data_IF_660877712924
#
_entry.id   IF_660877712924
#
_cell.length_a   1.000
_cell.length_b   1.000
_cell.length_c   1.000
_cell.angle_alpha   90.00
_cell.angle_beta   90.00
_cell.angle_gamma   90.00
#
_symmetry.space_group_name_H-M   'P 1'
#
loop_
_entity.id
_entity.type
_entity.pdbx_description
1 polymer ?
#
# COMPACT_ATOMS: atom_id res chain seq x y z
N UNK A 1 -31.78 -18.52 17.83
CA UNK A 1 -30.25 -18.70 17.67
C UNK A 1 -30.29 -17.52 16.56
N UNK A 2 -29.71 -16.77 16.94
CA UNK A 2 -29.28 -15.53 15.76
C UNK A 2 -28.49 -15.84 15.00
N UNK A 3 -28.17 -16.15 13.99
CA UNK A 3 -26.93 -16.86 12.24
C UNK A 3 -27.05 -14.95 12.16
N UNK A 4 -25.56 -14.76 12.95
CA UNK A 4 -24.92 -13.46 12.48
C UNK A 4 -24.05 -14.04 10.93
N UNK A 5 -24.77 -13.75 9.81
CA UNK A 5 -24.29 -13.70 8.43
C UNK A 5 -23.41 -12.73 8.73
N UNK A 6 -21.66 -13.11 8.85
CA UNK A 6 -20.73 -12.43 9.13
C UNK A 6 -20.69 -11.80 7.32
N UNK A 7 -20.64 -10.95 6.15
CA UNK A 7 -20.66 -10.81 5.32
C UNK A 7 -19.83 -10.43 5.10
N UNK A 8 -18.93 -11.04 4.46
CA UNK A 8 -17.78 -10.92 4.20
C UNK A 8 -17.15 -9.80 3.21
N UNK A 9 -16.38 -8.79 3.43
CA UNK A 9 -16.24 -7.76 2.59
C UNK A 9 -15.33 -7.96 1.30
N UNK A 10 -15.44 -8.92 0.65
CA UNK A 10 -14.75 -9.10 -0.52
C UNK A 10 -14.80 -8.21 -1.99
N UNK A 11 -13.84 -7.49 -2.67
CA UNK A 11 -14.06 -6.97 -3.97
C UNK A 11 -14.25 -8.23 -4.98
N UNK A 12 -14.46 -8.34 -6.07
CA UNK A 12 -14.22 -9.10 -6.63
C UNK A 12 -13.05 -8.52 -7.77
N UNK A 13 -11.95 -9.32 -7.09
CA UNK A 13 -10.73 -8.75 -8.28
C UNK A 13 -10.86 -10.05 -9.32
N UNK A 14 -10.81 -9.65 -10.63
CA UNK A 14 -10.63 -10.70 -11.82
C UNK A 14 -9.20 -10.42 -12.36
N UNK A 15 -8.61 -11.24 -12.23
CA UNK A 15 -7.28 -11.65 -12.73
C UNK A 15 -7.13 -12.30 -14.16
N UNK A 16 -7.80 -12.96 -14.11
CA UNK A 16 -8.36 -14.18 -15.12
C UNK A 16 -7.93 -13.80 -16.81
N UNK A 17 -7.12 -14.48 -17.27
CA UNK A 17 -6.10 -13.64 -18.26
C UNK A 17 -5.28 -12.77 -18.20
N UNK A 18 -4.99 -12.27 -17.24
CA UNK A 18 -4.28 -10.73 -17.05
C UNK A 18 -3.02 -11.19 -17.16
N UNK A 19 -1.71 -10.40 -17.87
CA UNK A 19 -0.35 -11.05 -18.20
C UNK A 19 0.43 -10.43 -16.30
N UNK A 20 0.63 -11.27 -16.09
CA UNK A 20 1.56 -11.56 -14.71
C UNK A 20 2.77 -10.90 -14.68
N UNK A 21 3.25 -9.81 -14.24
CA UNK A 21 4.69 -9.34 -14.09
C UNK A 21 5.43 -9.46 -13.21
N UNK A 22 6.51 -9.63 -13.07
CA UNK A 22 7.70 -10.00 -12.19
C UNK A 22 8.68 -8.36 -11.93
N UNK A 23 8.41 -8.24 -10.46
CA UNK A 23 9.77 -6.77 -10.36
C UNK A 23 10.47 -8.04 -8.95
N UNK A 24 11.79 -7.53 -9.10
CA UNK A 24 12.84 -8.22 -8.03
C UNK A 24 13.39 -6.62 -7.34
N UNK A 25 12.96 -7.02 -6.24
CA UNK A 25 13.73 -5.50 -5.20
C UNK A 25 15.19 -5.94 -5.26
N UNK A 26 15.89 -5.40 -5.53
CA UNK A 26 17.68 -6.04 -5.88
C UNK A 26 18.25 -5.97 -4.16
N UNK A 27 17.43 -4.65 -3.12
CA UNK A 27 18.10 -4.62 -1.89
C UNK A 27 17.68 -6.18 -1.14
N UNK A 28 16.41 -6.47 -1.15
CA UNK A 28 16.31 -7.68 -0.75
C UNK A 28 16.02 -8.85 -1.27
N UNK A 29 16.48 -9.22 -2.59
CA UNK A 29 16.60 -10.23 -3.50
C UNK A 29 14.81 -10.81 -3.62
N UNK A 30 14.04 -9.93 -3.02
CA UNK A 30 12.61 -10.53 -3.18
C UNK A 30 12.13 -10.26 -4.78
N UNK A 31 11.46 -11.34 -4.80
CA UNK A 31 10.68 -11.26 -6.13
C UNK A 31 8.95 -11.00 -6.13
N UNK A 32 8.33 -10.08 -6.64
CA UNK A 32 7.35 -9.80 -6.58
C UNK A 32 6.63 -10.06 -7.35
N UNK A 33 5.56 -11.31 -7.74
CA UNK A 33 4.86 -11.04 -8.72
C UNK A 33 3.04 -10.82 -8.85
N UNK A 34 3.02 -9.71 -9.87
CA UNK A 34 2.00 -8.93 -9.64
C UNK A 34 0.92 -8.91 -11.31
N UNK A 35 0.14 -8.81 -10.85
CA UNK A 35 -0.80 -7.96 -11.88
C UNK A 35 -1.26 -6.38 -12.02
N UNK A 36 -1.60 -5.73 -13.50
CA UNK A 36 -1.88 -4.68 -13.48
C UNK A 36 -3.06 -4.20 -13.75
N UNK A 37 -3.94 -5.44 -12.91
CA UNK A 37 -5.34 -5.31 -12.58
C UNK A 37 -5.35 -3.94 -11.84
N UNK A 38 -5.98 -2.63 -11.35
CA UNK A 38 -6.42 -2.14 -11.00
C UNK A 38 -7.95 -1.63 -10.49
N UNK A 39 -8.57 -2.62 -9.45
CA UNK A 39 -10.02 -2.27 -8.62
C UNK A 39 -10.12 -0.78 -8.76
N UNK A 40 -11.63 -0.17 -9.11
CA UNK A 40 -12.05 0.92 -8.61
C UNK A 40 -12.27 1.44 -7.20
N UNK A 41 -12.65 0.31 -6.82
CA UNK A 41 -12.76 0.48 -5.20
C UNK A 41 -11.33 0.99 -4.44
N UNK A 42 -10.12 0.58 -5.01
CA UNK A 42 -9.01 0.72 -4.40
C UNK A 42 -8.16 2.22 -4.99
N UNK A 43 -8.90 2.90 -5.97
CA UNK A 43 -8.53 4.12 -6.73
C UNK A 43 -8.75 5.06 -5.72
N UNK A 44 -7.83 5.89 -5.16
CA UNK A 44 -7.80 6.70 -4.52
C UNK A 44 -6.72 7.69 -3.16
N UNK A 45 -6.74 8.64 -2.55
CA UNK A 45 -5.78 8.70 -1.51
C UNK A 45 -5.96 8.54 -0.25
N UNK A 46 -4.79 8.05 0.21
CA UNK A 46 -4.61 7.88 1.71
C UNK A 46 -3.06 8.46 2.09
N UNK A 47 -4.24 9.34 3.54
CA UNK A 47 -3.22 10.82 3.94
C UNK A 47 -3.43 10.37 5.07
N UNK A 48 -2.57 10.58 6.20
CA UNK A 48 -2.40 10.96 7.19
C UNK A 48 -1.34 11.71 7.57
N UNK A 49 -1.56 12.74 8.47
CA UNK A 49 -0.29 13.12 9.44
C UNK A 49 0.17 12.57 10.47
N UNK A 50 1.02 12.43 10.70
CA UNK A 50 2.19 11.85 11.80
C UNK A 50 3.20 13.17 12.78
N UNK A 51 2.84 12.90 13.61
CA UNK A 51 3.29 13.95 14.91
C UNK A 51 4.30 13.09 15.92
N UNK A 52 5.92 13.00 15.57
CA UNK A 52 6.51 12.65 16.37
C UNK A 52 6.76 14.08 17.47
N UNK A 53 7.50 13.05 18.56
CA UNK A 53 8.14 13.91 19.50
C UNK A 53 9.57 12.76 20.06
N UNK A 54 10.47 13.52 20.30
CA UNK A 54 11.47 13.18 20.53
C UNK A 54 12.97 13.81 21.27
N UNK A 55 13.02 13.03 22.40
CA UNK A 55 14.47 14.17 22.62
C UNK A 55 14.33 15.67 22.90
N UNK A 56 13.12 15.96 23.71
CA UNK A 56 12.38 17.56 23.51
C UNK A 56 11.81 18.26 22.14
N UNK A 57 12.06 17.74 20.92
CA UNK A 57 11.95 17.79 19.78
C UNK A 57 10.63 17.33 19.10
N UNK A 58 9.66 18.35 18.62
CA UNK A 58 8.34 17.86 18.12
C UNK A 58 8.69 18.42 16.47
N UNK A 59 8.08 17.27 15.42
CA UNK A 59 8.14 17.82 14.43
C UNK A 59 6.21 16.63 13.39
N UNK A 60 6.42 17.49 12.48
CA UNK A 60 5.12 16.53 11.67
C UNK A 60 5.61 16.08 10.56
N UNK A 61 4.94 15.30 9.83
CA UNK A 61 5.48 14.19 9.09
C UNK A 61 4.10 14.27 8.00
N UNK A 62 3.97 14.23 6.84
CA UNK A 62 2.19 13.43 6.28
C UNK A 62 3.15 12.38 5.18
N UNK A 63 1.89 11.19 5.45
CA UNK A 63 2.29 10.28 4.42
C UNK A 63 1.10 10.92 3.70
N UNK A 64 1.28 10.22 2.07
CA UNK A 64 0.10 10.50 0.98
C UNK A 64 0.36 9.55 0.16
N UNK A 65 -0.33 8.15 -0.08
CA UNK A 65 -0.12 7.72 -1.17
C UNK A 65 -1.33 7.74 -2.07
N UNK A 66 -1.40 7.86 -3.41
CA UNK A 66 -2.74 8.02 -3.80
C UNK A 66 -2.60 6.83 -5.22
N UNK A 67 -3.59 6.55 -5.06
CA UNK A 67 -3.27 5.43 -6.38
C UNK A 67 -4.22 5.43 -7.31
N UNK A 68 -3.59 5.57 -8.85
CA UNK A 68 -4.41 6.27 -9.86
C UNK A 68 -5.26 4.53 -10.72
N UNK A 69 -6.00 4.93 -11.41
CA UNK A 69 -6.56 4.18 -12.33
C UNK A 69 -5.98 3.49 -13.62
N UNK A 70 -4.64 4.39 -13.95
CA UNK A 70 -4.11 4.16 -15.01
C UNK A 70 -2.91 2.65 -14.63
N UNK A 71 -2.95 2.66 -13.33
CA UNK A 71 -1.61 1.80 -12.99
C UNK A 71 -0.44 2.58 -12.11
N UNK A 72 -0.54 3.81 -12.10
CA UNK A 72 0.44 4.76 -11.95
C UNK A 72 -0.17 5.09 -10.46
N UNK A 73 0.98 5.70 -9.45
CA UNK A 73 0.89 6.02 -8.17
C UNK A 73 1.75 6.82 -7.68
N UNK A 74 1.21 8.22 -7.17
CA UNK A 74 2.20 8.88 -6.14
C UNK A 74 2.13 8.45 -4.77
N UNK A 75 3.33 8.88 -4.28
CA UNK A 75 3.92 8.55 -2.77
C UNK A 75 4.75 9.70 -2.48
N UNK A 76 4.20 10.63 -1.46
CA UNK A 76 4.75 11.24 -0.97
C UNK A 76 4.92 10.65 0.72
N UNK A 77 6.43 11.22 1.16
CA UNK A 77 7.29 10.41 2.21
C UNK A 77 8.20 11.64 2.57
N UNK A 78 8.43 11.01 3.81
CA UNK A 78 9.62 11.76 4.72
C UNK A 78 10.59 11.18 4.94
N UNK A 79 11.73 11.43 5.41
CA UNK A 79 13.12 11.10 5.77
C UNK A 79 12.72 11.04 7.13
N UNK A 80 13.24 9.89 7.95
CA UNK A 80 13.54 10.02 9.36
C UNK A 80 14.45 11.12 9.86
N UNK A 81 13.70 12.08 9.94
CA UNK A 81 14.66 13.63 10.45
C UNK A 81 14.98 13.10 11.59
N UNK A 82 16.71 13.82 11.46
CA UNK A 82 17.66 13.24 12.13
C UNK A 82 16.86 14.40 13.60
N UNK A 83 17.53 14.63 15.11
CA UNK A 83 17.41 15.40 15.76
C UNK A 83 18.12 16.58 14.98
N UNK A 84 17.48 17.92 15.08
CA UNK A 84 17.47 19.35 14.75
C UNK A 84 17.52 19.69 13.46
N UNK A 85 16.70 18.36 12.50
CA UNK A 85 15.77 18.68 11.06
C UNK A 85 15.02 18.37 10.81
N UNK A 86 13.83 18.86 10.39
CA UNK A 86 12.60 18.38 9.73
C UNK A 86 13.01 17.60 9.06
N UNK A 87 11.95 16.98 8.87
CA UNK A 87 11.96 15.78 7.59
C UNK A 87 11.85 16.26 6.11
N UNK A 88 12.57 15.79 5.46
CA UNK A 88 12.35 16.88 4.07
C UNK A 88 11.24 15.51 3.37
N UNK A 89 10.21 16.58 2.46
CA UNK A 89 8.92 15.67 2.32
C UNK A 89 9.66 15.69 0.44
N UNK A 90 9.26 14.48 -0.21
CA UNK A 90 9.50 14.69 -1.67
C UNK A 90 8.31 13.56 -1.96
N UNK A 91 7.23 14.41 -3.24
CA UNK A 91 6.43 13.42 -3.82
C UNK A 91 7.02 12.54 -4.96
N UNK A 92 6.89 10.96 -5.59
CA UNK A 92 7.80 10.49 -6.25
C UNK A 92 6.65 9.31 -6.51
N UNK A 93 7.05 10.03 -8.32
CA UNK A 93 5.70 9.04 -9.03
C UNK A 93 6.22 7.15 -9.19
N UNK A 94 5.20 6.80 -9.33
CA UNK A 94 5.17 5.16 -9.22
C UNK A 94 4.13 4.16 -10.17
N UNK A 95 4.19 2.71 -10.33
CA UNK A 95 3.16 2.20 -10.16
C UNK A 95 2.69 1.42 -9.32
N UNK A 96 1.22 0.89 -9.15
CA UNK A 96 0.99 -0.09 -8.72
C UNK A 96 0.38 -1.24 -9.70
N UNK A 97 0.13 -2.47 -8.37
CA UNK A 97 -0.63 -3.54 -8.94
C UNK A 97 -0.86 -4.54 -7.61
N UNK A 98 -1.63 -5.46 -8.09
CA UNK A 98 -2.14 -6.32 -7.25
C UNK A 98 -1.23 -7.53 -7.30
N UNK A 99 -0.47 -7.85 -6.07
CA UNK A 99 0.10 -8.49 -5.56
C UNK A 99 -0.50 -10.42 -5.91
N UNK A 100 0.00 -10.98 -6.83
CA UNK A 100 -0.40 -11.98 -7.30
C UNK A 100 0.79 -13.52 -6.40
N UNK A 101 0.06 -14.68 -6.49
CA UNK A 101 0.62 -16.53 -6.11
C UNK A 101 0.87 -16.31 -7.64
N UNK A 102 2.29 -16.66 -7.86
CA UNK A 102 3.05 -17.03 -8.83
C UNK A 102 2.36 -18.41 -9.39
N UNK A 103 1.89 -19.21 -9.32
CA UNK A 103 1.66 -20.54 -9.36
C UNK A 103 0.66 -20.53 -9.85
N UNK A 104 -0.58 -19.69 -8.49
CA UNK A 104 -1.91 -20.07 -8.99
C UNK A 104 -2.30 -18.79 -9.31
N UNK A 105 -1.89 -17.65 -9.95
CA UNK A 105 -1.98 -16.44 -10.67
C UNK A 105 -3.01 -15.68 -9.79
N UNK A 106 -3.64 -16.22 -8.36
CA UNK A 106 -4.67 -15.43 -7.64
C UNK A 106 -4.13 -14.22 -6.93
N UNK A 107 -5.34 -13.44 -6.40
CA UNK A 107 -4.79 -12.45 -5.82
C UNK A 107 -4.30 -12.59 -4.24
N UNK A 108 -3.01 -12.35 -3.74
CA UNK A 108 -2.54 -12.72 -2.56
C UNK A 108 -3.42 -12.03 -1.47
N UNK A 109 -4.40 -12.72 -0.40
CA UNK A 109 -5.72 -12.13 0.29
C UNK A 109 -5.15 -12.51 2.07
N UNK A 110 -5.80 -11.99 2.68
CA UNK A 110 -5.82 -13.15 3.58
C UNK A 110 -7.60 -11.89 4.88
N UNK A 111 -8.28 -13.10 5.36
CA UNK A 111 -9.03 -12.39 6.24
C UNK A 111 -8.92 -12.38 7.81
N UNK A 112 -8.99 -10.98 8.46
CA UNK A 112 -8.90 -10.29 9.51
C UNK A 112 -9.95 -10.24 10.34
N UNK A 113 -10.38 -10.78 11.19
CA UNK A 113 -11.69 -10.01 12.04
C UNK A 113 -12.98 -9.39 11.18
N UNK A 114 -13.09 -9.62 9.90
CA UNK A 114 -13.79 -9.66 9.09
C UNK A 114 -13.76 -8.93 8.24
N UNK A 115 -12.24 -8.51 8.13
CA UNK A 115 -11.42 -7.53 6.30
C UNK A 115 -10.94 -8.74 5.89
N UNK A 116 -11.13 -7.64 4.74
CA UNK A 116 -10.51 -9.43 3.46
C UNK A 116 -9.14 -7.58 3.11
N UNK A 117 -7.65 -8.42 3.42
CA UNK A 117 -6.66 -7.65 3.07
C UNK A 117 -6.31 -8.05 1.72
N UNK A 118 -5.75 -7.28 0.79
CA UNK A 118 -5.49 -7.39 -0.29
C UNK A 118 -4.36 -7.41 -0.52
N UNK A 119 -2.92 -7.85 -1.08
CA UNK A 119 -1.81 -6.79 -1.09
C UNK A 119 -1.65 -6.83 -2.33
N UNK A 120 -0.83 -5.43 -2.39
CA UNK A 120 -0.91 -4.47 -3.50
C UNK A 120 0.75 -4.42 -3.37
N UNK A 121 1.02 -3.83 -5.05
CA UNK A 121 2.99 -3.78 -5.37
C UNK A 121 2.83 -2.55 -5.35
N UNK A 122 3.74 -1.71 -4.59
CA UNK A 122 4.15 -0.05 -4.99
C UNK A 122 5.91 -0.32 -5.58
N UNK A 123 5.60 0.67 -6.68
CA UNK A 123 6.99 0.69 -7.36
C UNK A 123 7.37 2.30 -8.05
N UNK A 124 9.23 2.56 -7.72
CA UNK A 124 9.57 3.57 -8.26
C UNK A 124 9.20 3.47 -9.83
N UNK A 125 9.05 4.67 -10.87
CA UNK A 125 9.21 4.46 -12.12
C UNK A 125 10.59 4.99 -12.50
N UNK A 126 11.76 5.57 -11.83
CA UNK A 126 12.52 6.38 -11.81
C UNK A 126 14.17 5.69 -11.64
N UNK A 127 13.97 4.25 -10.99
CA UNK A 127 15.07 3.49 -10.73
C UNK A 127 15.83 4.25 -9.15
N UNK A 128 15.07 5.47 -8.64
CA UNK A 128 14.98 5.73 -7.57
C UNK A 128 14.56 5.32 -6.02
N UNK A 129 14.86 5.33 -5.22
CA UNK A 129 14.68 4.28 -3.80
C UNK A 129 13.06 5.37 -3.94
N UNK A 130 12.06 4.77 -3.29
CA UNK A 130 11.10 5.27 -2.76
C UNK A 130 11.12 6.42 -1.60
N UNK A 131 10.98 6.91 -0.94
CA UNK A 131 11.53 8.08 0.22
C UNK A 131 11.02 7.35 1.42
N UNK A 132 9.67 6.79 1.04
CA UNK A 132 9.68 5.53 2.44
C UNK A 132 10.28 4.86 3.06
N UNK A 133 10.99 3.83 1.96
CA UNK A 133 10.96 2.63 2.57
C UNK A 133 13.00 3.03 1.56
N UNK A 134 13.35 4.07 1.41
CA UNK A 134 14.73 3.51 0.84
C UNK A 134 14.90 2.84 -0.24
N UNK A 135 14.12 1.78 -0.90
CA UNK A 135 13.64 1.05 -1.56
C UNK A 135 12.90 1.25 -2.79
N UNK A 136 13.76 0.86 -3.77
CA UNK A 136 12.75 0.96 -5.39
C UNK A 136 11.20 0.48 -5.80
N UNK A 137 10.62 -0.53 -4.53
CA UNK A 137 9.38 -1.21 -4.76
C UNK A 137 9.46 -2.04 -3.24
N UNK A 138 8.24 -2.01 -3.30
CA UNK A 138 8.06 -2.68 -2.10
C UNK A 138 6.29 -2.89 -1.88
N UNK A 139 5.89 -3.70 -1.34
CA UNK A 139 4.31 -4.13 -0.82
C UNK A 139 4.00 -4.30 0.28
N UNK A 140 2.38 -3.58 0.29
CA UNK A 140 1.62 -3.51 1.59
C UNK A 140 -0.12 -3.97 1.43
N UNK A 141 -0.85 -3.49 2.07
CA UNK A 141 -1.92 -4.22 2.30
C UNK A 141 -3.19 -2.90 2.18
N UNK A 142 -3.99 -3.31 1.50
CA UNK A 142 -5.54 -2.64 1.33
C UNK A 142 -6.18 -3.65 1.71
N UNK A 143 -6.66 -2.83 2.68
CA UNK A 143 -7.90 -3.45 3.74
C UNK A 143 -9.60 -2.89 3.35
N UNK A 144 -10.50 -3.98 2.94
CA UNK A 144 -12.02 -3.83 2.84
C UNK A 144 -12.72 -4.52 3.79
N UNK A 145 -13.34 -3.24 4.58
CA UNK A 145 -14.16 -3.75 5.77
C UNK A 145 -15.69 -4.16 5.38
N UNK A 146 -16.32 -5.01 6.05
CA UNK A 146 -18.14 -5.19 5.98
C UNK A 146 -18.42 -3.86 5.44
N UNK A 147 -18.09 -2.97 5.77
CA UNK A 147 -19.07 -1.57 4.90
C UNK A 147 -18.73 -1.00 3.12
N UNK A 148 -17.80 -1.63 3.44
CA UNK A 148 -16.87 -1.78 1.81
C UNK A 148 -15.95 -0.26 1.63
N UNK A 149 -15.40 0.14 3.35
CA UNK A 149 -14.74 0.73 3.51
C UNK A 149 -13.33 0.35 3.14
N UNK A 150 -12.60 1.44 2.30
CA UNK A 150 -11.03 0.60 1.83
C UNK A 150 -9.92 1.65 2.63
N UNK A 151 -8.99 1.08 3.18
CA UNK A 151 -8.04 1.36 4.25
C UNK A 151 -6.82 0.80 3.62
N UNK A 152 -5.76 1.68 4.07
CA UNK A 152 -3.83 1.37 3.28
C UNK A 152 -3.45 1.27 4.91
N UNK A 153 -2.82 -0.41 5.12
CA UNK A 153 -1.78 -0.69 5.87
C UNK A 153 -0.36 -1.15 5.27
N UNK A 154 -0.12 0.23 5.91
CA UNK A 154 1.53 -0.11 5.89
C UNK A 154 2.53 -1.42 6.34
N UNK A 155 3.32 -1.79 5.67
CA UNK A 155 3.78 -3.21 6.25
C UNK A 155 4.33 -3.10 6.88
N UNK A 156 5.64 -2.21 7.06
CA UNK A 156 6.41 -1.96 8.31
C UNK A 156 6.34 -0.99 9.12
N UNK A 157 4.56 -0.10 8.83
CA UNK A 157 4.36 0.30 9.47
C UNK A 157 3.63 0.12 11.26
N UNK A 158 3.51 -0.02 12.02
CA UNK A 158 2.86 -0.35 13.44
C UNK A 158 1.61 0.58 13.63
N UNK A 159 1.30 2.07 12.53
CA UNK A 159 0.53 2.65 12.57
C UNK A 159 -0.81 2.52 12.24
N UNK A 160 -1.75 3.16 13.06
CA UNK A 160 -3.40 2.45 12.21
C UNK A 160 -3.48 2.67 10.59
N UNK A 161 -3.85 1.67 10.29
CA UNK A 161 -4.49 1.49 8.81
C UNK A 161 -5.05 2.92 8.33
N UNK A 162 -5.07 3.78 6.85
CA UNK A 162 -4.93 4.97 6.45
C UNK A 162 -6.35 4.87 5.74
N UNK A 163 -7.24 5.33 6.61
CA UNK A 163 -8.37 5.53 5.46
C UNK A 163 -8.41 6.09 4.29
N UNK A 164 -8.93 5.82 3.11
CA UNK A 164 -9.15 6.38 1.43
C UNK A 164 -9.76 7.65 1.92
N UNK A 165 -9.27 8.56 1.64
CA UNK A 165 -10.50 9.95 1.32
C UNK A 165 -11.20 10.61 -0.41
#
# INVERSE_FOLDING_TARGET
>A
MLFWYTTNAQININIENDTIYSIQDLIELKEYSYSKTHPLEFVGSFEKLNEYTRDGYSWKTKVKISLLKDGTCNTLWYNSGFADKQPITKEVPGFWGIAVDKETSLPITKMVNGNTYYRIILSSGSDKTLAYYDRPTYDDWIIVNPNKEVFLKLIFSSDEPIKKT
#
